data_IF_091118579223
#
_entry.id   IF_091118579223
#
_cell.length_a   1.000
_cell.length_b   1.000
_cell.length_c   1.000
_cell.angle_alpha   90.00
_cell.angle_beta   90.00
_cell.angle_gamma   90.00
#
_symmetry.space_group_name_H-M   'P 1'
#
loop_
_entity.id
_entity.type
_entity.pdbx_description
1 polymer ?
#
# COMPACT_ATOMS: atom_id res chain seq x y z
N UNK A 1 20.99 -37.88 26.40
CA UNK A 1 19.24 -37.28 25.30
C UNK A 1 20.00 -37.72 24.32
N UNK A 2 18.84 -37.95 23.41
CA UNK A 2 19.77 -39.28 22.83
C UNK A 2 19.66 -38.68 21.23
N UNK A 3 20.20 -39.33 20.09
CA UNK A 3 20.87 -38.81 18.73
C UNK A 3 19.58 -38.99 18.08
N UNK A 4 18.22 -39.61 18.66
CA UNK A 4 17.38 -40.27 18.28
C UNK A 4 16.28 -38.90 18.41
N UNK A 5 15.96 -38.12 19.38
CA UNK A 5 15.35 -37.38 19.74
C UNK A 5 15.93 -36.05 18.91
N UNK A 6 17.13 -36.20 18.58
CA UNK A 6 18.15 -34.49 17.53
C UNK A 6 17.56 -35.16 16.13
N UNK A 7 17.33 -36.25 15.56
CA UNK A 7 16.73 -36.62 14.19
C UNK A 7 15.61 -36.32 13.84
N UNK A 8 14.80 -36.92 15.22
CA UNK A 8 13.13 -36.53 15.06
C UNK A 8 13.11 -34.98 14.89
N UNK A 9 13.74 -34.09 15.73
CA UNK A 9 13.20 -32.64 15.55
C UNK A 9 13.51 -32.03 14.21
N UNK A 10 14.91 -32.53 13.42
CA UNK A 10 15.05 -32.69 12.44
C UNK A 10 13.98 -32.75 11.41
N UNK A 11 13.95 -34.08 11.34
CA UNK A 11 12.58 -34.07 10.29
C UNK A 11 11.67 -34.15 10.78
N UNK A 12 11.10 -33.12 11.64
CA UNK A 12 9.75 -32.90 12.10
C UNK A 12 10.26 -31.42 11.01
N UNK A 13 11.07 -30.52 11.50
CA UNK A 13 11.35 -29.54 10.83
C UNK A 13 11.69 -29.44 9.59
N UNK A 14 12.47 -30.21 9.21
CA UNK A 14 12.27 -30.19 7.41
C UNK A 14 11.08 -30.44 6.62
N UNK A 15 10.35 -31.59 7.18
CA UNK A 15 8.85 -31.57 6.92
C UNK A 15 7.52 -30.08 6.74
N UNK A 16 7.77 -29.48 8.18
CA UNK A 16 7.41 -28.19 7.91
C UNK A 16 7.88 -27.37 7.27
N UNK A 17 9.17 -27.09 7.38
CA UNK A 17 9.91 -26.22 6.40
C UNK A 17 9.52 -26.18 4.78
N UNK A 18 9.39 -27.95 4.75
CA UNK A 18 9.41 -28.21 2.96
C UNK A 18 7.83 -28.32 2.83
N UNK A 19 6.75 -28.13 4.09
CA UNK A 19 5.44 -27.56 3.41
C UNK A 19 5.18 -25.98 3.34
N UNK A 20 6.38 -25.30 4.02
CA UNK A 20 5.95 -24.16 3.86
C UNK A 20 6.55 -23.26 2.24
N UNK A 21 7.82 -23.64 2.20
CA UNK A 21 8.07 -23.40 0.48
C UNK A 21 7.67 -23.52 -0.10
N UNK A 22 6.59 -24.77 -0.18
CA UNK A 22 5.69 -25.44 -1.34
C UNK A 22 4.73 -24.56 -1.36
N UNK A 23 4.02 -24.04 -0.25
CA UNK A 23 2.93 -23.33 -0.34
C UNK A 23 3.31 -21.59 -0.92
N UNK A 24 4.28 -21.42 0.13
CA UNK A 24 4.90 -20.07 -0.63
C UNK A 24 4.94 -20.24 -2.26
N UNK A 25 5.60 -21.52 -2.46
CA UNK A 25 5.80 -21.59 -4.00
C UNK A 25 4.56 -21.02 -4.66
N UNK A 26 3.78 -22.01 -4.35
CA UNK A 26 2.16 -21.86 -5.22
C UNK A 26 1.99 -20.48 -5.08
N UNK A 27 1.64 -20.01 -3.60
CA UNK A 27 0.94 -18.60 -3.54
C UNK A 27 1.54 -17.28 -4.25
N UNK A 28 3.13 -17.58 -4.59
CA UNK A 28 3.81 -16.31 -5.72
C UNK A 28 3.53 -16.94 -6.81
N UNK A 29 2.85 -18.07 -7.50
CA UNK A 29 2.39 -18.21 -8.78
C UNK A 29 1.31 -17.71 -9.02
N UNK A 30 0.22 -17.96 -8.07
CA UNK A 30 -1.09 -17.43 -8.01
C UNK A 30 -0.99 -15.93 -7.98
N UNK A 31 -0.10 -15.30 -7.18
CA UNK A 31 -0.36 -14.27 -7.17
C UNK A 31 0.54 -13.36 -8.50
N UNK A 32 0.98 -14.03 -9.07
CA UNK A 32 1.68 -13.47 -10.09
C UNK A 32 0.67 -13.25 -11.52
N UNK A 33 0.06 -14.68 -11.46
CA UNK A 33 -1.08 -14.66 -12.14
C UNK A 33 -2.20 -13.75 -12.34
N UNK A 34 -2.79 -13.23 -11.16
CA UNK A 34 -3.31 -12.25 -10.70
C UNK A 34 -2.87 -10.62 -10.93
N UNK A 35 -1.23 -10.21 -11.08
CA UNK A 35 -0.69 -8.97 -10.86
C UNK A 35 -1.11 -8.20 -12.44
N UNK A 36 -1.32 -8.80 -13.49
CA UNK A 36 -1.85 -8.30 -14.22
C UNK A 36 -3.14 -7.19 -14.49
N UNK A 37 -3.98 -7.96 -14.10
CA UNK A 37 -5.14 -6.84 -14.17
C UNK A 37 -5.20 -6.50 -12.45
N UNK A 38 -4.69 -6.52 -12.04
CA UNK A 38 -4.28 -5.61 -10.79
C UNK A 38 -3.85 -4.13 -11.29
N UNK A 39 -2.75 -4.18 -12.11
CA UNK A 39 -1.87 -3.19 -12.55
C UNK A 39 -2.90 -2.75 -13.20
N UNK A 40 -3.84 -3.53 -14.18
CA UNK A 40 -4.60 -2.21 -15.17
C UNK A 40 -5.73 -1.52 -14.24
N UNK A 41 -5.83 -2.45 -13.19
CA UNK A 41 -7.00 -1.73 -12.31
C UNK A 41 -6.94 -0.92 -11.65
N UNK A 42 -5.27 -0.37 -11.17
CA UNK A 42 -4.86 0.47 -10.29
C UNK A 42 -4.96 1.63 -11.01
N UNK A 43 -3.98 1.57 -12.53
CA UNK A 43 -3.84 2.25 -13.42
C UNK A 43 -5.39 3.16 -13.76
N UNK A 44 -6.48 2.52 -13.79
CA UNK A 44 -8.11 2.68 -13.89
C UNK A 44 -8.49 3.85 -12.67
N UNK A 45 -8.26 2.95 -11.54
CA UNK A 45 -8.50 3.52 -10.31
C UNK A 45 -8.28 4.71 -9.33
N UNK A 46 -6.68 4.61 -9.49
CA UNK A 46 -6.52 5.82 -8.49
C UNK A 46 -6.70 7.43 -9.49
N UNK A 47 -7.23 7.41 -10.86
CA UNK A 47 -7.85 8.37 -11.33
C UNK A 47 -8.96 8.55 -11.67
N UNK A 48 -9.70 8.06 -10.78
CA UNK A 48 -11.36 7.94 -11.67
C UNK A 48 -12.10 9.35 -10.77
N UNK A 49 -11.40 9.76 -9.71
CA UNK A 49 -12.57 10.50 -8.63
C UNK A 49 -11.52 12.03 -9.41
N UNK A 50 -10.85 12.17 -9.81
CA UNK A 50 -9.84 13.26 -10.43
C UNK A 50 -10.90 12.54 -11.95
N UNK A 51 -11.44 13.72 -12.50
CA UNK A 51 -12.69 14.17 -13.40
C UNK A 51 -11.70 14.50 -14.87
N UNK A 52 -11.32 13.53 -14.93
CA UNK A 52 -9.73 13.06 -16.07
C UNK A 52 -10.63 12.69 -17.01
N UNK A 53 -11.26 13.31 -18.09
CA UNK A 53 -11.87 12.61 -18.86
C UNK A 53 -11.11 12.08 -20.11
N UNK A 54 -11.37 10.49 -19.69
CA UNK A 54 -10.55 9.60 -20.89
C UNK A 54 -11.21 9.97 -22.17
N UNK A 55 -9.49 11.05 -22.68
CA UNK A 55 -9.49 10.41 -24.17
C UNK A 55 -10.80 11.37 -24.70
N UNK A 56 -11.66 12.16 -24.50
CA UNK A 56 -12.67 12.51 -25.36
C UNK A 56 -13.58 13.74 -24.63
N UNK A 57 -12.96 14.11 -23.73
CA UNK A 57 -12.78 15.82 -23.38
C UNK A 57 -12.17 17.09 -24.20
N UNK A 58 -12.76 17.91 -24.17
CA UNK A 58 -11.96 19.63 -24.57
C UNK A 58 -10.36 19.12 -24.57
N UNK A 59 -10.41 18.92 -23.44
CA UNK A 59 -8.89 19.43 -22.60
C UNK A 59 -7.98 18.68 -23.53
N UNK A 60 -8.20 17.47 -23.85
CA UNK A 60 -7.24 16.31 -24.91
C UNK A 60 -7.38 16.70 -26.06
N UNK A 61 -8.60 17.10 -26.83
CA UNK A 61 -8.70 17.22 -27.97
C UNK A 61 -7.57 18.93 -28.09
N UNK A 62 -7.72 19.85 -27.57
CA UNK A 62 -6.72 20.93 -27.51
C UNK A 62 -5.36 20.65 -27.64
N UNK A 63 -4.81 19.26 -26.57
CA UNK A 63 -3.24 18.87 -27.01
C UNK A 63 -3.41 18.80 -28.19
N UNK A 64 -4.14 17.58 -28.93
CA UNK A 64 -4.32 17.00 -29.97
C UNK A 64 -4.11 17.91 -31.12
N UNK A 65 -4.75 19.00 -30.83
CA UNK A 65 -4.91 19.96 -31.87
C UNK A 65 -3.42 20.97 -31.72
N UNK A 66 -2.91 20.99 -30.56
CA UNK A 66 -1.49 21.68 -30.52
C UNK A 66 -0.79 20.85 -31.00
N UNK A 67 -0.25 19.81 -31.14
CA UNK A 67 0.50 18.84 -31.84
C UNK A 67 0.44 19.04 -33.11
N UNK A 68 -0.55 18.98 -33.96
CA UNK A 68 -0.96 18.91 -35.37
C UNK A 68 -0.56 20.43 -35.29
N UNK A 69 -0.97 21.34 -35.17
CA UNK A 69 -0.13 23.00 -35.34
C UNK A 69 1.04 23.13 -35.07
N UNK A 70 1.61 22.39 -34.61
CA UNK A 70 3.12 22.30 -34.34
C UNK A 70 3.83 22.02 -35.31
N UNK A 71 3.39 20.33 -35.88
CA UNK A 71 3.76 19.63 -37.02
C UNK A 71 3.86 20.71 -38.73
N UNK A 72 2.14 21.05 -38.48
CA UNK A 72 2.36 22.52 -39.41
C UNK A 72 3.33 23.28 -39.38
N UNK A 73 3.50 24.31 -38.17
CA UNK A 73 4.42 25.34 -38.16
C UNK A 73 6.11 24.50 -39.04
N UNK A 74 6.23 23.47 -38.39
CA UNK A 74 7.59 22.62 -38.96
C UNK A 74 8.00 22.98 -40.35
N UNK A 75 6.59 22.21 -40.74
CA UNK A 75 6.26 22.38 -42.68
C UNK A 75 6.52 23.80 -43.17
N UNK A 76 5.88 24.49 -42.37
CA UNK A 76 5.73 25.94 -43.16
C UNK A 76 7.21 26.98 -42.45
N UNK A 77 7.85 26.71 -41.64
CA UNK A 77 8.66 27.59 -41.45
C UNK A 77 9.79 27.70 -42.65
N UNK A 78 9.74 26.81 -43.79
CA UNK A 78 10.57 26.85 -44.72
C UNK A 78 10.03 28.22 -45.96
N UNK A 79 8.43 27.73 -45.68
CA UNK A 79 7.88 28.62 -46.76
C UNK A 79 7.28 30.37 -46.43
N UNK A 80 6.81 30.15 -45.06
CA UNK A 80 6.55 31.85 -44.11
C UNK A 80 6.73 31.52 -42.63
N UNK A 81 8.03 31.96 -42.61
CA UNK A 81 8.21 32.00 -40.86
C UNK A 81 7.59 33.05 -40.42
N UNK A 82 6.68 34.16 -40.65
CA UNK A 82 5.53 34.58 -40.02
C UNK A 82 4.21 33.65 -39.37
N UNK A 83 3.97 33.17 -40.31
CA UNK A 83 3.20 31.74 -39.95
C UNK A 83 3.45 31.06 -39.36
N UNK A 84 4.76 30.41 -39.41
CA UNK A 84 4.96 29.37 -38.27
C UNK A 84 5.31 29.93 -37.18
N UNK A 85 5.48 31.11 -36.93
CA UNK A 85 5.76 31.55 -35.29
C UNK A 85 4.26 31.73 -34.90
N UNK A 86 3.80 32.31 -35.72
CA UNK A 86 2.06 32.39 -35.19
C UNK A 86 1.05 31.16 -34.66
N UNK A 87 1.72 30.05 -35.64
CA UNK A 87 0.87 28.41 -35.51
C UNK A 87 1.43 27.96 -33.65
N UNK A 88 2.74 28.10 -33.48
CA UNK A 88 3.46 27.83 -32.43
C UNK A 88 3.28 28.71 -31.03
N UNK A 89 2.61 30.51 -31.53
CA UNK A 89 2.02 30.57 -30.57
C UNK A 89 0.74 29.84 -30.11
N UNK A 90 -0.21 30.00 -31.24
CA UNK A 90 -1.44 29.72 -30.56
C UNK A 90 -1.27 28.11 -30.41
N UNK A 91 -0.20 27.63 -30.56
CA UNK A 91 -0.15 25.87 -29.99
C UNK A 91 0.37 25.53 -28.61
N UNK A 92 1.18 26.86 -28.49
CA UNK A 92 0.79 27.26 -26.91
C UNK A 92 0.29 28.00 -25.97
N UNK A 93 -0.61 28.55 -26.95
CA UNK A 93 -1.96 29.12 -25.60
C UNK A 93 -2.86 27.62 -25.66
N UNK A 94 -3.19 27.16 -26.95
CA UNK A 94 -3.96 26.20 -26.61
C UNK A 94 -3.57 25.32 -25.57
N UNK A 95 -2.17 24.62 -25.49
CA UNK A 95 -1.51 23.91 -24.46
C UNK A 95 -2.12 24.77 -22.95
N UNK A 96 -1.67 25.69 -22.91
CA UNK A 96 -2.47 26.93 -21.58
C UNK A 96 -3.42 26.64 -21.16
N UNK A 97 -4.42 27.08 -21.78
CA UNK A 97 -5.91 26.65 -21.62
C UNK A 97 -6.40 25.18 -21.98
N UNK A 98 -5.64 24.25 -22.52
CA UNK A 98 -5.82 22.69 -22.13
C UNK A 98 -5.43 22.42 -20.34
N UNK A 99 -4.42 23.32 -19.74
CA UNK A 99 -4.61 23.78 -18.54
C UNK A 99 -4.99 23.69 -17.31
N UNK A 100 -5.30 24.98 -18.17
CA UNK A 100 -6.49 26.50 -17.29
C UNK A 100 -8.31 25.29 -17.27
N UNK A 101 -8.17 24.55 -18.46
CA UNK A 101 -9.55 23.71 -18.12
C UNK A 101 -9.34 22.55 -17.82
N UNK A 102 -8.70 22.47 -16.99
CA UNK A 102 -8.68 20.81 -15.69
C UNK A 102 -8.36 19.62 -16.47
N UNK A 103 -7.14 19.23 -15.35
CA UNK A 103 -7.03 17.84 -15.34
C UNK A 103 -7.01 16.76 -16.88
N UNK A 104 -5.06 17.12 -17.00
CA UNK A 104 -4.58 16.32 -17.64
C UNK A 104 -4.36 14.67 -16.86
N UNK A 105 -4.72 13.61 -17.52
CA UNK A 105 -4.33 12.36 -16.76
C UNK A 105 -2.80 12.55 -16.98
N UNK A 106 -2.21 12.05 -15.33
CA UNK A 106 -0.88 11.65 -15.46
C UNK A 106 -0.48 11.12 -16.35
N UNK A 107 0.69 11.14 -17.33
CA UNK A 107 1.01 10.14 -18.50
C UNK A 107 2.11 9.18 -17.70
N UNK A 108 1.90 7.95 -17.52
CA UNK A 108 2.22 6.83 -17.01
C UNK A 108 2.79 6.78 -18.30
N UNK A 109 4.17 6.45 -18.04
CA UNK A 109 5.13 5.92 -19.44
C UNK A 109 5.99 4.69 -18.91
N UNK A 110 6.27 3.73 -19.61
CA UNK A 110 7.66 2.55 -19.88
C UNK A 110 8.77 3.14 -19.72
N UNK A 111 9.46 2.97 -18.78
CA UNK A 111 10.55 3.45 -18.65
C UNK A 111 12.09 2.29 -19.25
N UNK A 112 11.43 1.66 -19.12
CA UNK A 112 12.33 0.21 -18.86
C UNK A 112 11.43 -0.84 -19.73
N UNK A 113 11.97 -1.69 -20.56
CA UNK A 113 11.05 -2.89 -20.94
C UNK A 113 10.92 -3.60 -20.22
N UNK A 114 11.98 -4.28 -18.99
CA UNK A 114 11.44 -5.09 -18.00
C UNK A 114 10.57 -4.76 -16.93
N UNK A 115 10.28 -3.55 -16.86
CA UNK A 115 9.43 -2.87 -15.69
C UNK A 115 8.45 -3.35 -15.02
N UNK A 116 7.65 -3.64 -16.21
CA UNK A 116 6.18 -4.35 -15.69
C UNK A 116 6.36 -5.87 -15.27
N UNK A 117 7.44 -6.58 -15.63
CA UNK A 117 7.80 -7.77 -15.28
C UNK A 117 8.47 -8.27 -14.16
N UNK A 118 9.23 -7.38 -13.87
CA UNK A 118 10.44 -6.68 -12.30
C UNK A 118 9.01 -6.54 -11.05
N UNK A 119 8.62 -5.31 -12.00
CA UNK A 119 6.65 -5.27 -10.33
C UNK A 119 6.42 -6.36 -10.45
N UNK A 120 5.77 -7.59 -11.58
CA UNK A 120 4.98 -8.76 -11.33
C UNK A 120 5.42 -9.23 -10.53
N UNK A 121 6.56 -9.76 -10.30
CA UNK A 121 7.53 -10.59 -9.47
C UNK A 121 8.08 -10.01 -8.14
N UNK A 122 8.19 -9.07 -8.21
CA UNK A 122 8.25 -8.62 -6.64
C UNK A 122 7.06 -8.28 -6.32
N UNK A 123 6.09 -8.09 -6.49
CA UNK A 123 4.17 -7.84 -5.76
C UNK A 123 4.14 -9.02 -5.39
N UNK A 124 4.12 -10.44 -6.34
CA UNK A 124 4.08 -11.64 -6.52
C UNK A 124 4.70 -12.10 -5.19
N UNK A 125 5.71 -12.16 -4.82
CA UNK A 125 6.66 -12.24 -4.00
C UNK A 125 5.95 -11.75 -2.18
N UNK A 126 5.64 -10.85 -2.76
CA UNK A 126 5.11 -9.77 -1.13
C UNK A 126 3.61 -10.55 -0.54
N UNK A 127 3.04 -10.24 -2.08
CA UNK A 127 1.70 -11.34 -1.70
C UNK A 127 1.64 -12.33 -1.21
N UNK A 128 2.24 -13.49 -2.36
CA UNK A 128 2.88 -14.64 -1.40
C UNK A 128 3.41 -15.23 -0.46
N UNK A 129 4.37 -13.92 0.25
CA UNK A 129 4.16 -14.44 1.91
C UNK A 129 3.35 -13.94 2.52
N UNK A 130 2.55 -12.63 1.97
CA UNK A 130 1.30 -12.15 2.72
C UNK A 130 -0.05 -13.62 2.99
N UNK A 131 -0.01 -14.07 1.51
CA UNK A 131 -0.72 -15.36 1.61
C UNK A 131 -0.65 -16.59 2.72
N UNK A 132 1.20 -16.54 2.76
CA UNK A 132 1.77 -17.59 3.32
C UNK A 132 1.86 -17.27 4.69
N UNK A 133 1.30 -16.45 5.56
CA UNK A 133 1.62 -15.79 6.86
C UNK A 133 1.31 -16.09 8.08
N UNK A 134 -0.02 -16.48 7.92
CA UNK A 134 -0.90 -17.08 8.78
C UNK A 134 -0.24 -19.07 8.70
N UNK A 135 -0.12 -19.36 8.45
CA UNK A 135 0.89 -20.63 8.07
C UNK A 135 2.83 -20.59 8.69
N UNK A 136 3.30 -19.34 8.41
CA UNK A 136 4.34 -19.19 8.92
C UNK A 136 4.27 -18.93 10.50
N UNK A 137 3.36 -18.00 10.95
CA UNK A 137 2.96 -17.79 12.03
C UNK A 137 2.61 -18.77 13.19
N UNK A 138 1.57 -19.84 12.73
CA UNK A 138 1.05 -21.08 13.04
C UNK A 138 2.47 -21.74 13.37
N UNK A 139 2.75 -22.25 12.23
CA UNK A 139 4.48 -22.90 12.65
C UNK A 139 5.48 -22.11 13.88
N UNK A 140 5.58 -21.12 13.74
CA UNK A 140 6.16 -20.39 14.44
C UNK A 140 5.85 -20.76 15.83
N UNK A 141 4.80 -19.95 16.48
CA UNK A 141 3.87 -20.45 17.83
C UNK A 141 4.27 -22.00 18.34
N UNK A 142 3.86 -22.47 17.14
CA UNK A 142 3.81 -24.08 17.38
C UNK A 142 5.55 -24.43 18.02
N UNK A 143 6.42 -24.00 17.21
CA UNK A 143 7.71 -23.51 17.61
C UNK A 143 8.58 -23.43 18.96
N UNK A 144 7.30 -22.63 19.14
CA UNK A 144 8.17 -21.71 20.57
C UNK A 144 7.33 -22.25 21.98
N UNK A 145 6.01 -22.80 21.63
CA UNK A 145 4.94 -23.41 22.25
C UNK A 145 6.22 -24.70 23.03
N UNK A 146 6.43 -25.69 22.10
CA UNK A 146 7.19 -26.87 22.36
C UNK A 146 8.37 -26.54 23.19
N UNK A 147 9.08 -25.52 23.03
CA UNK A 147 10.92 -24.84 23.04
C UNK A 147 10.49 -24.49 24.98
N UNK A 148 9.79 -23.31 25.25
CA UNK A 148 9.72 -22.68 26.12
C UNK A 148 8.35 -23.21 26.79
N UNK A 149 7.62 -24.34 27.25
CA UNK A 149 6.63 -24.70 27.66
C UNK A 149 5.69 -24.02 28.28
N UNK A 150 5.39 -22.53 27.07
CA UNK A 150 4.32 -21.78 27.14
C UNK A 150 3.15 -22.36 26.93
N UNK A 151 1.97 -22.40 27.95
CA UNK A 151 0.52 -22.54 28.13
C UNK A 151 0.32 -21.66 27.61
N UNK A 152 -0.01 -21.32 25.91
CA UNK A 152 -1.03 -20.24 25.70
C UNK A 152 -2.38 -21.07 25.51
N UNK A 153 -3.45 -20.27 26.13
CA UNK A 153 -4.56 -21.06 26.73
C UNK A 153 -5.52 -20.56 25.48
N UNK A 154 -4.59 -20.55 23.90
CA UNK A 154 -5.62 -20.08 22.74
C UNK A 154 -6.11 -21.68 22.32
N UNK A 155 -7.67 -21.73 22.76
CA UNK A 155 -8.72 -22.42 22.32
C UNK A 155 -8.62 -22.48 20.20
N UNK A 156 -8.35 -23.24 20.32
CA UNK A 156 -8.87 -23.26 18.64
C UNK A 156 -9.94 -22.28 18.01
N UNK A 157 -11.22 -22.15 18.63
CA UNK A 157 -12.00 -21.45 18.16
C UNK A 157 -11.37 -20.07 18.49
N UNK A 158 -11.26 -20.14 19.17
CA UNK A 158 -10.48 -17.98 19.13
C UNK A 158 -9.20 -17.54 18.27
N UNK A 159 -9.07 -18.93 18.12
CA UNK A 159 -7.38 -18.72 16.55
C UNK A 159 -7.89 -18.43 15.80
N UNK A 160 -9.13 -19.25 15.45
CA UNK A 160 -10.07 -19.38 14.17
C UNK A 160 -10.81 -17.42 14.04
N UNK A 161 -11.03 -17.12 15.24
CA UNK A 161 -11.62 -15.60 15.43
C UNK A 161 -10.99 -14.81 15.03
N UNK A 162 -9.69 -15.32 15.70
CA UNK A 162 -8.39 -14.17 15.83
C UNK A 162 -8.12 -13.91 14.41
N UNK A 163 -7.88 -14.96 13.86
CA UNK A 163 -7.34 -14.64 12.30
C UNK A 163 -8.66 -14.24 11.20
N UNK A 164 -9.76 -14.55 11.24
CA UNK A 164 -10.64 -14.28 10.61
C UNK A 164 -11.03 -12.42 10.72
N UNK A 165 -10.51 -12.38 12.21
CA UNK A 165 -10.45 -10.44 13.17
C UNK A 165 -9.74 -10.00 11.94
N UNK A 166 -8.34 -10.49 11.78
CA UNK A 166 -7.16 -9.83 11.83
C UNK A 166 -7.36 -9.92 9.82
N UNK A 167 -7.81 -11.14 9.48
CA UNK A 167 -8.40 -11.01 7.62
C UNK A 167 -9.23 -10.13 7.38
N UNK A 168 -10.11 -9.45 8.10
CA UNK A 168 -10.84 -8.43 7.75
C UNK A 168 -10.53 -7.08 8.31
N UNK A 169 -9.69 -6.77 8.97
CA UNK A 169 -9.16 -5.71 9.60
C UNK A 169 -7.94 -5.44 8.44
N UNK A 170 -6.99 -6.05 8.04
CA UNK A 170 -6.07 -6.02 7.04
C UNK A 170 -7.13 -5.57 5.63
N UNK A 171 -7.84 -6.37 4.82
CA UNK A 171 -9.11 -5.81 4.25
C UNK A 171 -9.53 -4.67 4.69
N UNK A 172 -10.00 -4.08 5.46
CA UNK A 172 -10.42 -2.58 5.69
C UNK A 172 -9.63 -1.72 6.01
N UNK A 173 -7.78 -1.69 6.35
CA UNK A 173 -7.13 -1.06 5.89
C UNK A 173 -6.75 -0.85 4.68
N UNK A 174 -6.88 -2.22 4.15
CA UNK A 174 -6.27 -1.82 2.44
C UNK A 174 -7.26 -1.30 2.08
N UNK A 175 -8.87 -1.58 2.14
CA UNK A 175 -9.59 -0.58 1.48
C UNK A 175 -9.68 0.76 1.63
N UNK A 176 -9.13 1.16 2.68
CA UNK A 176 -9.57 2.65 3.44
C UNK A 176 -8.62 3.20 2.50
N UNK A 177 -6.85 2.68 2.58
CA UNK A 177 -6.06 2.88 1.85
C UNK A 177 -6.21 2.84 0.44
N UNK A 178 -6.73 2.08 -0.42
CA UNK A 178 -6.97 2.25 -1.91
C UNK A 178 -8.07 3.38 -2.55
N UNK A 179 -8.92 3.13 -1.10
CA UNK A 179 -10.31 3.61 -2.17
C UNK A 179 -10.90 5.31 -1.51
N UNK A 180 -9.47 5.76 -0.29
CA UNK A 180 -9.73 6.84 0.18
C UNK A 180 -8.67 7.71 0.54
N UNK A 181 -7.85 6.81 0.93
CA UNK A 181 -5.85 7.74 1.15
C UNK A 181 -5.16 7.90 -0.17
N UNK A 182 -5.17 7.03 -1.04
CA UNK A 182 -4.10 7.30 -2.11
C UNK A 182 -4.89 7.88 -2.89
N UNK A 183 -6.54 7.82 -3.33
CA UNK A 183 -6.60 8.71 -4.21
C UNK A 183 -6.81 10.33 -4.13
N UNK A 184 -6.89 10.39 -3.07
CA UNK A 184 -6.83 12.52 -2.61
C UNK A 184 -5.12 12.76 -2.11
N UNK A 185 -4.70 11.55 -1.23
CA UNK A 185 -2.69 11.78 -1.92
C UNK A 185 -2.44 12.09 -3.19
N UNK A 186 -2.76 11.57 -4.04
CA UNK A 186 -1.98 11.21 -5.36
C UNK A 186 -2.80 12.74 -6.04
N UNK A 187 -4.24 12.95 -5.98
CA UNK A 187 -4.72 13.95 -6.60
C UNK A 187 -3.77 15.77 -5.63
N UNK A 188 -3.49 15.31 -4.49
CA UNK A 188 -3.08 16.69 -3.86
C UNK A 188 -1.31 16.80 -4.37
N UNK A 189 -1.11 15.78 -4.79
CA UNK A 189 0.54 15.78 -5.22
C UNK A 189 0.36 16.22 -6.62
N UNK A 190 -0.51 15.74 -7.45
CA UNK A 190 -0.94 16.55 -8.77
C UNK A 190 -1.02 17.70 -9.10
N UNK A 191 -1.93 18.45 -8.35
CA UNK A 191 -2.20 19.68 -7.34
C UNK A 191 -1.25 20.56 -7.71
N UNK A 192 -0.30 20.18 -7.00
CA UNK A 192 0.87 20.94 -6.41
C UNK A 192 1.82 21.06 -7.06
N UNK A 193 2.21 20.03 -8.44
CA UNK A 193 2.44 19.65 -9.45
C UNK A 193 1.85 20.94 -10.45
N UNK A 194 1.01 20.78 -10.34
CA UNK A 194 0.81 21.96 -11.64
C UNK A 194 0.75 23.30 -10.97
N UNK A 195 0.78 23.18 -9.54
CA UNK A 195 0.67 24.84 -9.36
C UNK A 195 2.58 25.67 -9.08
N UNK A 196 3.09 24.47 -9.13
CA UNK A 196 4.40 24.78 -9.54
C UNK A 196 4.78 24.78 -10.70
N UNK A 197 4.22 24.49 -11.89
CA UNK A 197 4.37 24.77 -13.52
C UNK A 197 4.97 23.52 -14.03
N UNK A 198 5.07 22.52 -13.30
CA UNK A 198 5.75 21.17 -13.85
C UNK A 198 5.00 20.11 -14.49
N UNK A 199 5.17 19.34 -15.56
CA UNK A 199 3.97 18.41 -16.04
C UNK A 199 4.80 17.02 -14.80
N UNK A 200 3.42 16.92 -14.24
CA UNK A 200 3.69 15.19 -13.92
C UNK A 200 3.71 14.41 -14.92
N UNK A 201 5.00 13.32 -14.56
CA UNK A 201 5.00 11.91 -15.59
C UNK A 201 5.34 11.09 -14.35
N UNK A 202 4.59 9.69 -14.56
CA UNK A 202 4.95 8.91 -13.47
C UNK A 202 5.68 7.50 -14.47
N UNK A 203 6.58 6.45 -13.70
CA UNK A 203 6.79 5.58 -14.38
C UNK A 203 5.41 4.38 -14.19
N UNK A 204 5.23 4.09 -14.52
CA UNK A 204 4.33 2.32 -14.76
C UNK A 204 4.74 1.88 -13.33
N UNK A 205 6.34 1.42 -13.43
CA UNK A 205 6.51 0.66 -12.17
C UNK A 205 6.35 1.60 -10.83
N UNK A 206 6.95 2.78 -10.70
CA UNK A 206 6.96 3.50 -9.67
C UNK A 206 5.56 3.71 -8.79
N UNK A 207 4.82 4.17 -9.89
CA UNK A 207 3.20 4.47 -9.28
C UNK A 207 2.43 3.12 -8.70
N UNK A 208 2.81 2.04 -10.00
CA UNK A 208 1.68 1.04 -8.79
C UNK A 208 2.58 0.71 -8.07
N UNK A 209 3.82 0.41 -7.70
CA UNK A 209 4.94 -0.23 -6.91
C UNK A 209 4.28 0.89 -5.77
N UNK A 210 4.46 1.70 -5.61
CA UNK A 210 3.72 2.97 -4.44
C UNK A 210 2.22 2.65 -4.10
N UNK A 211 1.50 2.83 -5.10
CA UNK A 211 0.37 2.33 -4.53
C UNK A 211 -0.04 0.64 -4.10
N UNK A 212 0.43 -0.09 -4.10
CA UNK A 212 0.57 -1.35 -3.69
C UNK A 212 0.99 -1.55 -2.29
N UNK A 213 1.99 -0.93 -2.72
CA UNK A 213 3.00 -1.21 -1.30
C UNK A 213 2.19 -0.46 -0.11
N UNK A 214 2.26 0.73 -0.44
CA UNK A 214 1.18 1.59 0.63
C UNK A 214 0.00 0.73 0.96
N UNK A 215 -0.29 0.62 0.13
CA UNK A 215 -1.94 -0.46 0.21
C UNK A 215 -1.69 -1.48 0.81
N UNK A 216 -0.78 -2.01 0.85
CA UNK A 216 -0.52 -3.63 2.19
C UNK A 216 0.34 -2.60 2.91
N UNK A 217 0.80 -1.57 3.62
CA UNK A 217 1.52 -1.43 4.00
C UNK A 217 0.65 -0.50 5.28
N UNK A 218 -0.68 0.06 4.99
CA UNK A 218 -1.44 0.50 5.60
C UNK A 218 -2.74 -0.66 6.10
N UNK A 219 -2.68 -1.64 5.25
CA UNK A 219 -3.49 -3.23 5.39
C UNK A 219 -2.53 -3.79 6.90
N UNK A 220 -1.71 -3.82 6.78
CA UNK A 220 -0.37 -4.24 7.71
C UNK A 220 -0.61 -3.96 9.38
N UNK A 221 -0.54 -2.34 9.18
CA UNK A 221 -0.89 -1.38 10.34
C UNK A 221 -1.99 -1.34 11.20
N UNK A 222 -2.98 -1.83 9.92
CA UNK A 222 -4.68 -2.23 10.27
C UNK A 222 -4.72 -3.60 11.56
N UNK A 223 -4.07 -4.50 11.59
CA UNK A 223 -3.18 -5.35 12.29
C UNK A 223 -3.21 -4.74 14.19
N UNK A 224 -2.56 -4.02 14.12
CA UNK A 224 -2.43 -2.82 15.14
C UNK A 224 -3.72 -3.37 16.74
N UNK A 225 -4.17 -3.95 16.44
CA UNK A 225 -5.97 -3.95 17.25
C UNK A 225 -5.51 -5.71 18.23
N UNK A 226 -5.34 -6.12 16.80
CA UNK A 226 -5.13 -7.52 17.33
C UNK A 226 -3.86 -8.18 17.69
N UNK A 227 -2.19 -7.36 17.38
CA UNK A 227 -1.13 -7.32 17.98
C UNK A 227 -0.67 -6.85 19.58
N UNK A 228 -1.69 -5.81 20.03
CA UNK A 228 -1.63 -5.56 21.05
C UNK A 228 -2.75 -6.24 21.93
N UNK A 229 -3.60 -6.33 21.39
CA UNK A 229 -5.00 -7.38 22.31
C UNK A 229 -4.08 -9.14 22.53
N UNK A 230 -3.15 -9.27 21.77
CA UNK A 230 -2.71 -10.34 21.70
C UNK A 230 -1.34 -10.44 22.81
N UNK A 231 -0.59 -9.15 22.49
CA UNK A 231 0.76 -8.71 23.75
C UNK A 231 -0.18 -8.93 25.64
N UNK A 232 -1.29 -8.66 25.51
CA UNK A 232 -1.90 -8.25 26.54
C UNK A 232 -2.58 -9.59 27.44
N UNK A 233 -2.89 -10.18 26.18
CA UNK A 233 -3.40 -11.57 26.91
C UNK A 233 -2.19 -12.63 26.68
N UNK A 234 -1.25 -12.47 25.66
CA UNK A 234 0.08 -13.34 26.02
C UNK A 234 0.78 -12.98 27.80
N UNK A 235 -0.05 -11.69 28.26
CA UNK A 235 1.16 -11.17 29.29
C UNK A 235 2.60 -10.67 29.13
N UNK A 236 2.84 -10.36 27.58
CA UNK A 236 3.87 -9.74 26.95
C UNK A 236 3.89 -8.17 27.93
N UNK A 237 2.63 -8.09 27.97
CA UNK A 237 2.50 -6.16 28.53
C UNK A 237 0.93 -6.29 29.41
N UNK A 238 1.12 -5.15 29.93
CA UNK A 238 -0.13 -4.66 30.46
C UNK A 238 -1.43 -3.70 30.15
N UNK A 239 -1.99 -3.41 29.85
CA UNK A 239 -3.31 -2.49 29.43
C UNK A 239 -2.65 -1.12 30.24
N UNK A 240 -2.68 -1.39 31.68
CA UNK A 240 -2.26 -0.30 32.02
C UNK A 240 -0.90 0.77 31.97
N UNK A 241 -0.04 0.05 31.22
CA UNK A 241 1.21 0.23 30.83
C UNK A 241 1.14 0.95 29.45
N UNK A 242 0.07 0.29 28.58
CA UNK A 242 -0.24 1.01 27.33
C UNK A 242 -1.21 1.95 27.60
N UNK A 243 -1.77 1.91 28.90
CA UNK A 243 -2.54 3.90 29.14
C UNK A 243 -1.56 4.68 29.43
N UNK A 244 -0.89 4.51 30.54
CA UNK A 244 0.29 5.35 30.89
C UNK A 244 1.42 5.77 29.74
N UNK A 245 1.88 4.96 28.63
CA UNK A 245 2.75 5.32 27.58
C UNK A 245 1.96 6.11 26.38
N UNK A 246 0.75 6.13 26.90
CA UNK A 246 -0.35 6.46 25.51
C UNK A 246 0.15 7.46 24.72
N UNK A 247 0.94 8.54 25.27
CA UNK A 247 1.65 10.25 24.69
C UNK A 247 2.69 9.82 24.06
N UNK A 248 3.74 8.27 24.26
CA UNK A 248 4.97 7.46 23.38
C UNK A 248 4.36 7.22 22.44
N UNK A 249 3.06 6.63 22.56
CA UNK A 249 2.27 5.73 21.49
C UNK A 249 2.19 6.17 19.85
N UNK A 250 1.46 7.18 20.31
CA UNK A 250 1.44 8.24 19.32
C UNK A 250 2.16 9.60 18.91
N UNK A 251 3.28 9.29 19.26
CA UNK A 251 4.56 10.00 19.01
C UNK A 251 5.57 8.68 18.08
N UNK A 252 5.19 8.15 18.27
CA UNK A 252 5.93 6.47 17.42
C UNK A 252 4.82 6.52 16.20
N UNK A 253 3.95 6.51 17.11
CA UNK A 253 2.77 6.51 15.42
C UNK A 253 2.28 7.32 14.87
N UNK A 254 3.04 8.60 14.65
CA UNK A 254 3.14 9.99 13.72
C UNK A 254 4.58 9.43 13.21
N UNK A 255 5.82 8.96 14.15
CA UNK A 255 7.14 8.75 13.36
C UNK A 255 6.67 7.59 12.19
N UNK A 256 6.14 6.91 12.31
CA UNK A 256 5.54 5.56 11.79
C UNK A 256 5.30 6.42 10.43
N UNK A 257 3.86 7.13 10.52
CA UNK A 257 3.28 7.85 9.78
C UNK A 257 4.37 8.61 8.62
N UNK A 258 5.02 9.23 9.19
CA UNK A 258 5.96 10.46 8.91
C UNK A 258 6.97 9.22 7.54
N UNK A 259 7.38 8.28 8.25
CA UNK A 259 8.02 7.09 6.82
C UNK A 259 6.77 6.60 5.80
N UNK A 260 6.29 6.55 6.01
CA UNK A 260 5.08 6.17 5.03
C UNK A 260 4.72 6.53 4.34
N UNK A 261 4.40 8.29 4.43
CA UNK A 261 4.16 9.54 3.53
C UNK A 261 5.15 9.77 3.18
N UNK A 262 5.37 9.71 1.59
CA UNK A 262 6.50 10.72 0.51
C UNK A 262 6.29 11.92 0.68
N UNK A 263 5.38 12.14 0.96
CA UNK A 263 5.74 13.52 0.67
C UNK A 263 5.20 14.01 2.10
N UNK A 264 6.18 14.97 2.75
CA UNK A 264 6.44 15.79 4.17
C UNK A 264 5.66 16.70 4.00
N UNK A 265 3.63 16.82 3.66
CA UNK A 265 3.00 17.39 4.09
C UNK A 265 2.06 16.87 5.08
N UNK A 266 1.83 18.39 6.23
CA UNK A 266 0.91 17.87 7.27
C UNK A 266 -0.70 16.95 6.85
N UNK A 267 -0.87 17.78 6.20
CA UNK A 267 -2.47 16.75 5.50
C UNK A 267 -2.36 15.34 4.81
N UNK A 268 -1.13 15.05 4.51
CA UNK A 268 -1.26 13.91 4.19
C UNK A 268 -0.27 12.76 5.25
N UNK A 269 0.48 13.47 5.91
CA UNK A 269 0.87 12.34 7.53
C UNK A 269 -0.28 12.81 8.47
N UNK A 270 -1.17 13.40 8.41
CA UNK A 270 -2.57 13.23 9.38
C UNK A 270 -3.36 12.61 9.09
N UNK A 271 -3.40 12.50 7.26
CA UNK A 271 -4.57 10.97 6.83
C UNK A 271 -3.54 9.80 7.08
N UNK A 272 -2.41 9.64 7.81
CA UNK A 272 -1.93 7.99 8.10
C UNK A 272 -2.04 8.29 9.55
N UNK A 273 -1.85 9.07 10.54
CA UNK A 273 -1.25 9.32 11.38
C UNK A 273 -2.77 9.04 12.53
N UNK A 274 -3.92 9.25 11.88
CA UNK A 274 -5.31 9.97 12.57
C UNK A 274 -5.74 8.58 12.38
N UNK A 275 -5.92 7.60 11.41
CA UNK A 275 -6.34 6.26 11.44
C UNK A 275 -5.66 5.32 12.07
N UNK A 276 -4.56 5.49 12.13
CA UNK A 276 -3.21 4.45 13.31
C UNK A 276 -3.39 4.82 14.76
N UNK A 277 -3.47 6.23 15.62
CA UNK A 277 -4.03 6.64 16.91
C UNK A 277 -5.29 5.85 17.29
N UNK A 278 -6.69 5.75 15.90
CA UNK A 278 -7.83 5.67 16.21
C UNK A 278 -7.67 4.20 16.44
N UNK A 279 -6.84 3.13 15.94
CA UNK A 279 -6.66 2.35 16.35
C UNK A 279 -6.00 1.80 17.59
N UNK A 280 -4.79 2.32 18.16
CA UNK A 280 -4.89 2.37 18.94
C UNK A 280 -5.75 2.31 20.14
N UNK A 281 -6.45 3.46 20.06
CA UNK A 281 -7.33 3.61 21.28
C UNK A 281 -8.75 2.80 21.07
N UNK A 282 -8.44 1.97 19.93
CA UNK A 282 -9.85 0.82 20.04
C UNK A 282 -9.15 -0.43 20.14
N UNK A 283 -8.20 -0.67 20.63
CA UNK A 283 -7.18 -1.60 20.97
C UNK A 283 -7.02 -1.50 22.52
N UNK A 284 -7.23 -0.57 22.92
CA UNK A 284 -7.48 -0.48 24.49
C UNK A 284 -8.54 -0.12 24.96
N UNK A 285 -9.88 0.12 24.07
CA UNK A 285 -11.22 -0.26 24.79
C UNK A 285 -11.49 -1.62 24.31
N UNK A 286 -11.21 -2.33 23.30
CA UNK A 286 -11.24 -4.27 23.31
C UNK A 286 -10.72 -4.35 24.24
N UNK A 287 -9.40 -4.43 24.76
CA UNK A 287 -9.00 -4.99 25.88
C UNK A 287 -9.86 -4.95 27.18
N UNK A 288 -10.65 -3.54 27.78
CA UNK A 288 -11.37 -2.97 28.83
C UNK A 288 -12.16 -4.42 28.45
N UNK A 289 -12.88 -4.20 27.30
CA UNK A 289 -14.32 -4.78 27.22
C UNK A 289 -14.17 -6.17 27.75
N UNK A 290 -13.09 -6.84 26.78
CA UNK A 290 -12.59 -8.17 27.10
C UNK A 290 -12.07 -8.73 28.46
N UNK A 291 -12.50 -7.51 29.23
CA UNK A 291 -11.68 -8.51 31.08
C UNK A 291 -10.45 -9.05 30.97
N UNK A 292 -9.45 -8.19 30.24
CA UNK A 292 -8.34 -9.25 30.42
C UNK A 292 -7.35 -8.44 31.57
N UNK A 293 -7.08 -9.40 32.39
CA UNK A 293 -7.14 -9.13 33.77
C UNK A 293 -6.04 -8.46 34.05
N UNK A 294 -5.65 -7.58 34.26
CA UNK A 294 -4.47 -6.61 34.66
C UNK A 294 -4.19 -7.13 35.74
N UNK A 295 -2.70 -7.23 35.88
CA UNK A 295 -1.88 -7.81 36.94
C UNK A 295 -1.60 -6.57 37.17
N UNK A 296 -2.21 -6.66 38.42
CA UNK A 296 -1.90 -5.78 39.55
C UNK A 296 -0.27 -6.25 40.02
N UNK A 297 0.37 -5.60 40.06
CA UNK A 297 2.09 -6.19 40.45
C UNK A 297 2.03 -5.92 42.17
#
# INVERSE_FOLDING_TARGET
MALEDFTLVLSELRKRLFYLIAFFGASVVVSFSLMGNLILKIQSDMFWHLQIPGNTDISGRLVDISSNLTAMSGELAKDNEAIAQNLTLISGELVNISMNLGMFKPNIVYLAPMEVLMLKFKMAVIFGLLITSPMILYYAVAGIRKRFDIHVPLSRSLLIYTAAAAAGLFLLGASYAYYYMLPFLLGFLYQDAINMGVSATFSVYSFVYFVMSTTLIIGLTFELPIILTLLVRLGLTDREKLVYYRRHAYIVLLIIAAVITPDPTFISQVMVAVPFIVLYEISLLLMKISGTKTRTL
#
